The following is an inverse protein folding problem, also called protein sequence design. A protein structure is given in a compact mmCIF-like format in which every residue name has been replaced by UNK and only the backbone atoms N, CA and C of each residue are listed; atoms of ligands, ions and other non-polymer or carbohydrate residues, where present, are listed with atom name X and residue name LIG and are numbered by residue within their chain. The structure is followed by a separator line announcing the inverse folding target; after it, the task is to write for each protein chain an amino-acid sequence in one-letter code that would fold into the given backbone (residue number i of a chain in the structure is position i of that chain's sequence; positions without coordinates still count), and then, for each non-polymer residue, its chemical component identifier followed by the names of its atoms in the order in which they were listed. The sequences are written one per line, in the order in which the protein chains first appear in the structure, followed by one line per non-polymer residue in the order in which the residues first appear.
data_IF_678430939302
#
_entry.id   IF_678430939302
#
_cell.length_a   1.000
_cell.length_b   1.000
_cell.length_c   1.000
_cell.angle_alpha   90.00
_cell.angle_beta   90.00
_cell.angle_gamma   90.00
#
_symmetry.space_group_name_H-M   'P 1'
#
loop_
_entity.id
_entity.type
_entity.pdbx_description
1 polymer ?
#
# COMPACT_ATOMS: atom_id res chain seq x y z
N UNK A 1 -3.25 2.47 -5.95
CA UNK A 1 -3.65 3.60 -6.26
C UNK A 1 -3.61 4.35 -4.88
N UNK A 2 -3.00 5.55 -4.82
CA UNK A 2 -2.63 6.31 -3.97
C UNK A 2 -4.01 6.64 -3.11
N UNK A 3 -4.41 7.12 -1.74
CA UNK A 3 -5.77 6.99 -1.27
C UNK A 3 -5.32 8.58 -0.69
N UNK A 4 -5.92 9.43 -1.87
CA UNK A 4 -5.41 10.94 -1.61
C UNK A 4 -6.62 11.59 -0.73
N UNK A 5 -7.87 10.69 -0.72
CA UNK A 5 -8.89 11.59 0.48
C UNK A 5 -8.38 11.59 1.53
N UNK A 6 -7.75 10.60 2.35
CA UNK A 6 -7.89 10.99 3.67
C UNK A 6 -6.27 11.62 3.77
N UNK A 7 -5.13 11.80 2.94
CA UNK A 7 -3.90 12.81 2.66
C UNK A 7 -5.16 14.33 2.99
N UNK A 8 -6.01 14.56 1.84
CA UNK A 8 -6.98 15.31 2.31
C UNK A 8 -7.59 16.09 3.05
N UNK A 9 -8.13 14.87 3.79
CA UNK A 9 -8.75 14.88 5.30
C UNK A 9 -7.52 15.64 6.40
N UNK A 10 -6.26 15.20 6.39
CA UNK A 10 -5.47 15.36 7.45
C UNK A 10 -5.18 16.71 7.10
N UNK A 11 -4.87 17.09 5.77
CA UNK A 11 -4.17 18.21 5.44
C UNK A 11 -5.34 19.50 6.04
N UNK A 12 -6.48 19.01 6.53
CA UNK A 12 -7.92 20.35 7.21
C UNK A 12 -7.15 20.21 8.54
N UNK A 13 -6.59 19.66 9.48
CA UNK A 13 -6.06 19.83 10.50
C UNK A 13 -4.96 20.25 10.96
N UNK A 14 -5.09 21.95 10.84
CA UNK A 14 -3.95 22.62 11.10
C UNK A 14 -3.58 22.96 12.40
N UNK A 15 -3.97 22.90 13.16
CA UNK A 15 -3.63 22.94 15.10
C UNK A 15 -2.41 22.35 14.88
N UNK A 16 -1.25 23.18 15.45
CA UNK A 16 0.20 23.08 15.88
C UNK A 16 0.54 21.31 16.83
N UNK A 17 -0.29 21.47 17.64
CA UNK A 17 -0.32 20.36 18.49
C UNK A 17 -0.65 19.05 18.05
N UNK A 18 -0.82 18.83 17.20
CA UNK A 18 -1.69 17.68 16.21
C UNK A 18 -0.53 17.45 14.80
N UNK A 19 0.36 18.17 14.69
CA UNK A 19 1.15 18.48 13.18
C UNK A 19 2.00 16.89 13.47
N UNK A 20 2.95 16.53 14.17
CA UNK A 20 2.95 15.19 14.82
C UNK A 20 2.90 14.33 14.34
N UNK A 21 1.25 13.88 15.16
CA UNK A 21 0.10 13.07 14.80
C UNK A 21 0.16 12.74 13.27
N UNK A 22 -0.07 13.96 12.75
CA UNK A 22 -0.52 13.90 11.25
C UNK A 22 0.80 13.24 10.54
N UNK A 23 1.82 13.92 10.58
CA UNK A 23 2.92 13.74 9.94
C UNK A 23 3.45 12.02 9.73
N UNK A 24 2.97 11.72 10.90
CA UNK A 24 3.51 10.19 11.19
C UNK A 24 2.28 9.35 10.48
N UNK A 25 1.80 9.70 11.01
CA UNK A 25 0.08 8.93 9.83
C UNK A 25 0.20 9.00 8.48
N UNK A 26 0.71 10.21 7.94
CA UNK A 26 1.00 10.43 6.52
C UNK A 26 2.15 9.20 6.21
N UNK A 27 2.99 9.12 6.72
CA UNK A 27 4.09 8.33 6.47
C UNK A 27 3.72 6.49 6.96
N UNK A 28 2.81 6.15 7.77
CA UNK A 28 2.27 5.10 7.76
C UNK A 28 1.31 4.26 6.92
N UNK A 29 0.58 5.55 6.09
CA UNK A 29 -0.01 5.30 5.12
C UNK A 29 0.67 5.17 3.86
N UNK A 30 1.59 5.60 3.78
CA UNK A 30 2.49 5.76 2.61
C UNK A 30 3.24 4.24 2.56
N UNK A 31 3.83 3.94 3.80
CA UNK A 31 4.41 2.46 3.95
C UNK A 31 3.55 1.29 3.59
N UNK A 32 2.01 1.20 3.98
CA UNK A 32 0.67 0.52 3.64
C UNK A 32 0.84 0.38 2.34
N UNK A 33 0.66 1.26 1.51
CA UNK A 33 0.77 1.59 -0.18
C UNK A 33 1.62 0.69 -0.65
N UNK A 34 2.83 0.92 -0.44
CA UNK A 34 4.00 0.56 -1.01
C UNK A 34 3.97 -1.19 -0.54
N UNK A 35 3.39 -1.16 0.97
CA UNK A 35 3.49 -3.23 1.16
C UNK A 35 2.56 -3.11 0.32
N UNK A 36 1.55 -2.30 -0.04
CA UNK A 36 0.20 -3.38 -1.22
C UNK A 36 0.74 -3.24 -2.42
N UNK A 37 1.78 -2.58 -3.13
CA UNK A 37 2.31 -2.48 -4.11
C UNK A 37 3.16 -3.90 -4.36
N UNK A 38 3.88 -4.11 -3.26
CA UNK A 38 5.41 -4.90 -3.14
C UNK A 38 4.37 -6.58 -3.02
N UNK A 39 2.85 -6.59 -2.14
CA UNK A 39 2.13 -7.46 -2.17
C UNK A 39 1.77 -7.59 -3.89
N UNK A 40 1.81 -6.98 -4.63
CA UNK A 40 0.24 -7.13 -5.68
C UNK A 40 1.24 -7.71 -6.78
N UNK A 41 2.96 -7.30 -6.97
CA UNK A 41 3.73 -7.76 -7.47
C UNK A 41 3.98 -9.05 -7.52
N UNK A 42 4.14 -9.49 -6.16
CA UNK A 42 4.39 -10.75 -5.51
C UNK A 42 3.23 -11.58 -6.00
N UNK A 43 2.11 -11.63 -5.98
CA UNK A 43 1.32 -12.50 -6.20
C UNK A 43 1.05 -12.32 -7.97
N UNK A 44 1.41 -11.16 -8.51
CA UNK A 44 1.13 -11.16 -10.12
C UNK A 44 2.15 -12.04 -10.65
N UNK A 45 3.58 -12.06 -9.53
CA UNK A 45 5.13 -12.91 -10.04
C UNK A 45 4.63 -14.66 -10.07
N UNK A 46 3.71 -14.67 -8.44
CA UNK A 46 3.85 -16.08 -8.64
C UNK A 46 2.83 -17.37 -8.66
N UNK A 47 1.31 -16.60 -8.48
CA UNK A 47 -0.19 -16.85 -8.72
C UNK A 47 -0.44 -16.97 -10.42
N UNK A 48 -0.64 -15.55 -10.78
CA UNK A 48 -1.28 -15.11 -12.07
C UNK A 48 0.05 -14.80 -13.31
N UNK A 49 1.60 -15.71 -12.91
CA UNK A 49 2.31 -16.22 -14.24
C UNK A 49 1.62 -17.05 -15.25
N UNK A 50 1.65 -16.81 -16.07
CA UNK A 50 0.96 -17.72 -17.02
C UNK A 50 2.18 -18.70 -17.35
N UNK A 51 3.33 -18.62 -17.17
CA UNK A 51 4.39 -19.81 -16.63
C UNK A 51 4.21 -20.74 -15.74
N UNK A 52 3.56 -20.43 -14.75
CA UNK A 52 3.18 -21.60 -13.50
C UNK A 52 1.93 -22.08 -13.63
N UNK A 53 0.35 -21.54 -14.71
CA UNK A 53 -0.35 -21.86 -15.09
C UNK A 53 -0.06 -23.36 -15.49
N UNK A 54 0.91 -23.66 -15.70
CA UNK A 54 0.89 -24.52 -17.15
C UNK A 54 2.10 -25.77 -15.79
N UNK A 55 2.78 -24.99 -15.12
CA UNK A 55 3.64 -26.06 -13.80
C UNK A 55 2.50 -27.19 -13.13
N UNK A 56 3.10 -28.21 -13.95
CA UNK A 56 2.21 -29.74 -13.71
C UNK A 56 2.36 -29.23 -11.38
N UNK A 57 1.24 -29.67 -10.88
CA UNK A 57 1.21 -29.95 -9.46
C UNK A 57 1.73 -30.79 -9.33
N UNK A 58 3.29 -31.35 -8.72
CA UNK A 58 3.72 -32.47 -8.32
C UNK A 58 3.28 -32.97 -7.00
N UNK A 59 2.73 -34.21 -6.65
CA UNK A 59 1.77 -34.55 -5.73
C UNK A 59 3.08 -35.21 -4.56
#
# INVERSE_FOLDING_TARGET
MRNTWLEEQLATISDEKYQFIVTETLKYIEQLEDDNESLQIALEGNIWSPKKWNEKIEK
#
